data_IF_242674908023
#
_entry.id   IF_242674908023
#
_cell.length_a   1.000
_cell.length_b   1.000
_cell.length_c   1.000
_cell.angle_alpha   90.00
_cell.angle_beta   90.00
_cell.angle_gamma   90.00
#
_symmetry.space_group_name_H-M   'P 1'
#
loop_
_entity.id
_entity.type
_entity.pdbx_description
1 polymer ?
#
# COMPACT_ATOMS: atom_id res chain seq x y z
N UNK A 1 -2.84 -7.80 5.09
CA UNK A 1 -4.59 -7.97 4.52
C UNK A 1 -3.91 -8.81 3.79
N UNK A 2 -4.97 -9.68 2.92
CA UNK A 2 -5.33 -10.53 2.01
C UNK A 2 -6.24 -10.42 1.22
N UNK A 3 -6.12 -9.89 0.27
CA UNK A 3 -6.95 -9.72 -0.79
C UNK A 3 -6.90 -10.83 -2.33
N UNK A 4 -8.13 -10.88 -2.42
CA UNK A 4 -8.10 -11.46 -3.76
C UNK A 4 -8.68 -10.39 -5.21
N UNK A 5 -7.26 -9.64 -5.96
CA UNK A 5 -7.93 -8.95 -6.81
C UNK A 5 -8.18 -9.04 -8.16
N UNK A 6 -8.49 -10.43 -8.15
CA UNK A 6 -9.05 -11.01 -9.45
C UNK A 6 -9.09 -12.23 -9.62
N UNK A 7 -10.52 -12.91 -10.06
CA UNK A 7 -11.09 -14.52 -9.97
C UNK A 7 -11.51 -14.29 -11.68
N UNK A 8 -11.02 -15.44 -12.32
CA UNK A 8 -11.25 -16.11 -13.80
C UNK A 8 -11.91 -17.12 -13.53
N UNK A 9 -13.08 -17.68 -13.90
CA UNK A 9 -13.46 -19.01 -14.31
C UNK A 9 -14.60 -18.79 -15.12
N UNK A 10 -14.57 -20.35 -15.70
CA UNK A 10 -16.00 -19.92 -17.46
C UNK A 10 -15.97 -19.70 -18.18
N UNK A 11 -17.06 -19.77 -18.46
CA UNK A 11 -17.05 -18.66 -20.29
C UNK A 11 -17.14 -17.13 -20.01
N UNK A 12 -16.43 -16.11 -20.11
CA UNK A 12 -15.93 -15.14 -20.31
C UNK A 12 -16.42 -14.23 -21.80
N UNK A 13 -16.95 -14.60 -22.65
CA UNK A 13 -17.99 -14.32 -24.00
C UNK A 13 -19.02 -13.91 -23.30
N UNK A 14 -19.91 -13.02 -24.40
CA UNK A 14 -21.46 -12.90 -24.68
C UNK A 14 -21.92 -14.16 -24.25
N UNK A 15 -23.40 -13.89 -24.18
CA UNK A 15 -24.34 -14.59 -23.65
C UNK A 15 -23.78 -15.78 -22.62
N UNK A 16 -24.55 -16.89 -22.22
CA UNK A 16 -24.45 -17.98 -22.00
C UNK A 16 -23.91 -18.91 -22.58
N UNK A 17 -23.24 -19.94 -21.89
CA UNK A 17 -22.78 -21.44 -22.29
C UNK A 17 -23.05 -22.53 -21.25
N UNK A 18 -23.75 -23.27 -21.16
CA UNK A 18 -23.74 -24.49 -20.76
C UNK A 18 -22.33 -25.46 -20.53
N UNK A 19 -21.64 -24.97 -19.46
CA UNK A 19 -20.44 -26.01 -19.65
C UNK A 19 -19.81 -25.80 -17.96
N UNK A 20 -19.08 -26.87 -17.39
CA UNK A 20 -18.40 -26.75 -16.29
C UNK A 20 -16.81 -26.50 -16.29
N UNK A 21 -16.43 -25.25 -15.81
CA UNK A 21 -15.26 -24.59 -15.72
C UNK A 21 -14.29 -25.97 -15.44
N UNK A 22 -13.20 -26.05 -16.57
CA UNK A 22 -12.33 -26.87 -16.06
C UNK A 22 -10.82 -26.39 -15.65
N UNK A 23 -10.68 -24.92 -15.56
CA UNK A 23 -9.75 -24.20 -14.51
C UNK A 23 -10.58 -23.16 -13.84
N UNK A 24 -10.15 -22.09 -12.80
CA UNK A 24 -10.40 -20.74 -12.00
C UNK A 24 -9.03 -20.70 -11.98
N UNK A 25 -8.74 -19.15 -11.94
CA UNK A 25 -7.63 -18.47 -11.25
C UNK A 25 -8.13 -17.55 -10.48
N UNK A 26 -6.65 -16.90 -9.82
CA UNK A 26 -6.97 -15.98 -8.60
C UNK A 26 -5.85 -15.43 -8.51
N UNK A 27 -5.82 -13.85 -8.70
CA UNK A 27 -4.58 -13.19 -8.29
C UNK A 27 -4.73 -12.81 -6.69
N UNK A 28 -3.79 -12.59 -5.73
CA UNK A 28 -3.34 -12.29 -4.79
C UNK A 28 -3.03 -11.48 -4.33
N UNK A 29 -3.13 -10.71 -3.31
CA UNK A 29 -1.88 -9.73 -2.74
C UNK A 29 -2.05 -9.70 -1.16
N UNK A 30 -1.15 -9.41 -0.73
CA UNK A 30 -0.79 -9.03 0.86
C UNK A 30 -0.09 -8.29 0.80
N UNK A 31 -0.55 -7.26 1.83
CA UNK A 31 -0.16 -6.28 2.56
C UNK A 31 0.49 -6.38 4.15
N UNK A 32 1.72 -6.53 4.39
CA UNK A 32 2.65 -7.09 5.35
C UNK A 32 2.44 -5.95 6.54
N UNK A 33 2.59 -6.56 7.96
CA UNK A 33 2.75 -5.51 8.78
C UNK A 33 4.56 -5.44 9.08
N UNK A 34 5.37 -4.88 9.67
CA UNK A 34 6.02 -4.71 10.33
C UNK A 34 6.88 -5.99 10.77
N UNK A 35 8.14 -6.10 10.71
CA UNK A 35 8.96 -7.64 11.08
C UNK A 35 8.01 -9.04 10.30
N UNK A 36 6.81 -8.79 9.27
CA UNK A 36 7.17 -10.11 8.22
C UNK A 36 8.15 -10.01 7.24
N UNK A 37 8.49 -10.85 6.98
CA UNK A 37 9.59 -11.31 5.67
C UNK A 37 8.31 -11.66 4.89
N UNK A 38 8.76 -11.06 3.54
CA UNK A 38 7.58 -11.31 2.25
C UNK A 38 7.86 -12.77 1.69
N UNK A 39 9.20 -13.37 1.83
CA UNK A 39 8.99 -14.08 1.30
C UNK A 39 8.60 -15.47 1.64
N UNK A 40 9.00 -14.86 3.18
CA UNK A 40 8.53 -16.45 3.82
C UNK A 40 7.02 -16.06 4.11
N UNK A 41 5.82 -15.11 3.86
CA UNK A 41 4.78 -15.20 3.68
C UNK A 41 4.10 -15.76 2.65
N UNK A 42 4.78 -15.49 1.77
CA UNK A 42 4.75 -16.02 0.50
C UNK A 42 4.80 -17.64 0.40
N UNK A 43 5.42 -18.19 1.07
CA UNK A 43 5.60 -19.82 0.88
C UNK A 43 4.89 -19.93 2.03
N UNK A 44 4.36 -19.42 3.33
CA UNK A 44 3.44 -20.22 3.73
C UNK A 44 2.25 -20.27 3.01
N UNK A 45 1.69 -18.86 2.81
CA UNK A 45 0.19 -18.65 1.94
C UNK A 45 0.47 -20.11 0.87
N UNK A 46 1.13 -20.20 -0.17
CA UNK A 46 1.68 -21.10 -1.08
C UNK A 46 1.11 -22.83 -0.50
N UNK A 47 1.66 -22.79 0.53
CA UNK A 47 1.81 -24.50 1.38
C UNK A 47 0.85 -24.75 1.92
N UNK A 48 -0.42 -23.84 2.45
CA UNK A 48 -1.35 -23.69 3.33
C UNK A 48 -2.66 -23.77 1.76
N UNK A 49 -2.35 -23.20 0.80
CA UNK A 49 -3.14 -23.47 -0.30
C UNK A 49 -2.93 -24.48 -1.31
N UNK A 50 -1.65 -25.52 -1.21
CA UNK A 50 -1.55 -26.57 -1.38
C UNK A 50 -1.91 -27.39 -0.57
N UNK A 51 -2.17 -27.41 0.71
CA UNK A 51 -2.83 -28.45 1.36
C UNK A 51 -4.21 -28.45 1.36
N UNK A 52 -4.57 -27.63 1.31
CA UNK A 52 -6.04 -27.46 1.00
C UNK A 52 -6.96 -27.84 -0.72
N UNK A 53 -5.69 -27.97 -1.42
CA UNK A 53 -6.10 -28.73 -2.54
C UNK A 53 -6.78 -29.98 -2.66
N UNK A 54 -7.92 -30.24 -3.02
CA UNK A 54 -8.40 -31.60 -3.04
C UNK A 54 -7.71 -32.19 -3.99
N UNK A 55 -7.53 -33.69 -3.55
CA UNK A 55 -6.94 -34.76 -4.48
C UNK A 55 -7.61 -34.76 -6.13
N UNK A 56 -8.81 -34.41 -6.15
CA UNK A 56 -9.66 -34.77 -7.52
C UNK A 56 -9.08 -33.38 -8.66
N UNK A 57 -8.33 -32.11 -7.34
CA UNK A 57 -7.91 -31.13 -8.85
C UNK A 57 -6.13 -31.15 -8.78
N UNK A 58 -5.75 -29.76 -9.41
CA UNK A 58 -4.55 -29.63 -9.36
C UNK A 58 -4.64 -28.18 -9.26
N UNK A 59 -3.40 -27.89 -8.52
CA UNK A 59 -2.93 -26.25 -8.51
C UNK A 59 -1.51 -25.86 -8.92
N UNK A 60 -1.78 -24.85 -9.48
CA UNK A 60 -0.27 -24.55 -9.98
C UNK A 60 0.12 -22.79 -9.26
N UNK A 61 0.46 -22.88 -8.52
CA UNK A 61 1.02 -21.43 -7.82
C UNK A 61 2.54 -20.93 -8.56
N UNK A 62 1.94 -19.37 -8.63
CA UNK A 62 3.11 -18.70 -9.61
C UNK A 62 3.64 -17.84 -8.01
N UNK A 63 4.58 -17.56 -7.73
CA UNK A 63 4.94 -16.64 -6.74
C UNK A 63 5.51 -15.43 -7.72
N UNK A 64 4.76 -14.20 -7.00
CA UNK A 64 5.44 -13.32 -7.27
C UNK A 64 6.57 -12.63 -6.20
N UNK A 65 6.58 -11.52 -6.32
CA UNK A 65 7.68 -10.83 -5.83
C UNK A 65 7.03 -9.59 -4.60
N UNK A 66 7.62 -9.11 -3.04
CA UNK A 66 6.98 -8.28 -2.80
C UNK A 66 8.03 -7.23 -1.87
N UNK A 67 7.80 -6.47 -1.73
CA UNK A 67 9.08 -5.29 -0.61
C UNK A 67 8.74 -5.46 0.78
N UNK A 68 9.87 -5.32 1.36
CA UNK A 68 9.89 -5.25 2.95
C UNK A 68 8.78 -4.44 3.45
N UNK A 69 8.06 -4.71 4.55
CA UNK A 69 7.19 -3.52 5.55
C UNK A 69 8.21 -2.70 5.64
N UNK A 70 8.08 -1.24 5.67
CA UNK A 70 8.27 -0.16 6.25
C UNK A 70 7.73 0.38 7.55
N UNK A 71 8.24 1.17 9.09
CA UNK A 71 7.49 1.70 9.68
C UNK A 71 8.70 2.58 9.89
N UNK A 72 8.09 4.11 10.69
CA UNK A 72 9.26 5.11 10.85
C UNK A 72 8.88 5.77 12.07
N UNK A 73 10.05 6.16 13.15
CA UNK A 73 9.49 6.76 14.95
C UNK A 73 8.63 8.06 13.98
N UNK A 74 7.75 8.44 14.49
CA UNK A 74 7.49 9.61 14.82
C UNK A 74 7.68 10.76 15.51
N UNK A 75 8.96 10.33 16.33
CA UNK A 75 9.92 10.85 16.80
C UNK A 75 11.24 11.33 16.21
N UNK A 76 11.41 12.93 16.68
CA UNK A 76 12.51 12.68 16.16
C UNK A 76 12.76 14.28 15.38
N UNK A 77 13.75 15.06 14.50
CA UNK A 77 13.56 16.67 14.16
C UNK A 77 12.73 16.64 12.66
N UNK A 78 13.02 15.59 11.73
CA UNK A 78 12.00 15.72 10.60
C UNK A 78 11.15 14.98 10.57
N UNK A 79 10.76 14.34 12.08
CA UNK A 79 9.05 14.04 12.01
C UNK A 79 8.18 15.59 12.83
N UNK A 80 9.17 16.65 13.72
CA UNK A 80 8.66 17.40 14.06
C UNK A 80 8.62 18.49 13.27
N UNK A 81 9.26 18.81 12.09
CA UNK A 81 9.10 19.37 11.23
C UNK A 81 7.96 19.45 10.35
N UNK A 82 8.22 18.01 9.65
CA UNK A 82 6.76 17.74 9.24
C UNK A 82 5.79 17.95 9.90
N UNK A 83 5.49 17.48 11.07
CA UNK A 83 4.00 17.71 11.93
C UNK A 83 3.67 19.55 12.26
N UNK A 84 4.77 20.15 12.54
CA UNK A 84 4.90 21.76 12.62
C UNK A 84 4.64 22.17 11.29
N UNK A 85 4.97 21.30 10.14
CA UNK A 85 4.36 22.14 8.41
C UNK A 85 2.97 21.53 8.38
N UNK A 86 2.65 20.78 8.36
CA UNK A 86 1.18 19.89 7.97
C UNK A 86 0.53 20.62 9.11
N UNK A 87 0.47 21.03 10.69
CA UNK A 87 -0.35 21.92 11.31
C UNK A 87 -0.93 23.27 11.01
N UNK A 88 0.65 23.96 10.44
CA UNK A 88 0.37 25.51 9.90
C UNK A 88 -0.04 25.44 8.86
N UNK A 89 -0.15 24.41 7.67
CA UNK A 89 -0.79 24.31 6.57
C UNK A 89 -1.96 24.19 6.84
N UNK A 90 -3.02 23.60 7.39
CA UNK A 90 -4.22 22.92 7.33
C UNK A 90 -4.73 23.07 8.72
N UNK A 91 -4.28 24.04 9.50
CA UNK A 91 -4.45 24.74 10.59
C UNK A 91 -5.42 23.60 12.48
N UNK A 92 -4.94 22.37 11.67
CA UNK A 92 -5.14 21.29 12.64
C UNK A 92 -4.01 20.39 13.05
N UNK A 93 -4.37 19.80 14.19
CA UNK A 93 -2.96 19.04 14.49
C UNK A 93 -3.57 17.47 13.68
N UNK A 94 -2.08 17.38 13.22
CA UNK A 94 -1.86 15.84 11.93
C UNK A 94 -2.21 14.31 13.08
N UNK A 95 -2.63 13.94 12.14
CA UNK A 95 -2.85 12.74 12.37
C UNK A 95 -1.99 11.40 12.19
N UNK A 96 -1.12 10.98 13.48
CA UNK A 96 -0.37 9.73 12.84
C UNK A 96 -1.06 8.45 12.15
N UNK A 97 -1.30 8.03 11.15
CA UNK A 97 -2.05 7.26 10.85
C UNK A 97 -0.53 5.54 10.47
N UNK A 98 -1.04 4.27 10.71
CA UNK A 98 -0.59 3.52 10.24
C UNK A 98 -1.17 2.78 9.46
N UNK A 99 -0.61 2.59 8.09
CA UNK A 99 -1.68 2.15 6.54
C UNK A 99 -0.76 0.92 6.30
N UNK A 100 -1.66 0.03 5.62
CA UNK A 100 -1.58 -1.05 4.74
C UNK A 100 -0.69 -0.64 3.63
N UNK A 101 -0.65 0.58 3.47
CA UNK A 101 0.09 0.87 2.34
C UNK A 101 1.24 0.26 2.10
N UNK A 102 1.77 -0.15 0.81
CA UNK A 102 3.50 -0.18 1.00
C UNK A 102 3.65 0.48 -0.80
N UNK A 103 4.88 1.34 -0.46
CA UNK A 103 5.53 1.79 -1.48
C UNK A 103 6.62 2.05 -1.36
N UNK A 104 7.13 0.67 -2.24
CA UNK A 104 8.24 -0.21 -2.52
C UNK A 104 9.85 0.57 -2.07
N UNK A 105 9.48 1.73 -2.77
CA UNK A 105 10.97 2.53 -2.64
C UNK A 105 11.44 3.17 -1.60
N UNK A 106 10.23 3.11 -0.70
CA UNK A 106 10.71 3.89 0.72
C UNK A 106 11.27 2.82 1.83
N UNK A 107 11.13 1.98 1.29
CA UNK A 107 12.08 0.69 2.46
C UNK A 107 13.38 0.69 1.83
N UNK A 108 13.51 1.00 0.17
CA UNK A 108 15.21 0.97 -0.24
C UNK A 108 15.51 1.90 -0.34
N UNK A 109 14.65 3.17 0.15
CA UNK A 109 15.25 4.49 0.72
C UNK A 109 16.21 4.30 2.10
N UNK A 110 15.39 3.75 3.11
CA UNK A 110 15.80 3.37 4.41
C UNK A 110 16.91 2.19 4.38
N UNK A 111 16.67 1.41 3.38
CA UNK A 111 17.73 0.24 3.69
C UNK A 111 19.27 0.71 3.09
N UNK A 112 19.23 1.32 1.84
CA UNK A 112 20.11 1.65 1.03
C UNK A 112 20.93 3.59 1.33
N UNK A 113 20.22 4.17 1.78
CA UNK A 113 20.45 5.46 2.03
C UNK A 113 20.61 5.62 3.89
N UNK A 114 20.33 5.05 4.02
CA UNK A 114 19.73 4.86 5.44
C UNK A 114 19.48 6.47 6.12
N UNK A 115 17.96 6.40 5.63
CA UNK A 115 17.27 8.06 5.66
C UNK A 115 16.28 7.51 6.14
N UNK A 116 15.31 7.86 7.57
CA UNK A 116 14.12 8.05 7.70
C UNK A 116 13.21 8.64 6.27
N UNK A 117 12.06 8.01 5.79
CA UNK A 117 11.24 8.90 5.11
C UNK A 117 9.77 8.57 6.16
N UNK A 118 9.32 9.93 5.57
CA UNK A 118 7.50 9.92 5.91
C UNK A 118 6.97 10.00 5.12
N UNK A 119 6.05 9.63 4.99
CA UNK A 119 5.08 9.60 3.65
C UNK A 119 3.72 10.88 4.28
N UNK A 120 3.78 12.14 3.83
CA UNK A 120 2.74 12.95 3.85
C UNK A 120 1.46 12.79 3.48
N UNK A 121 0.31 12.60 3.79
CA UNK A 121 -0.79 12.25 2.90
C UNK A 121 -1.73 13.82 2.51
N UNK A 122 -1.99 13.93 1.43
CA UNK A 122 -2.75 14.97 1.18
C UNK A 122 -4.36 14.60 0.63
N UNK A 123 -4.49 13.32 0.37
CA UNK A 123 -5.76 13.00 -0.38
C UNK A 123 -6.61 13.15 0.73
N UNK A 124 -7.79 12.91 0.50
CA UNK A 124 -9.26 13.01 0.87
C UNK A 124 -9.88 11.74 0.87
N UNK A 125 -11.11 11.38 1.42
CA UNK A 125 -11.45 9.70 1.64
C UNK A 125 -12.03 9.66 0.46
N UNK A 126 -13.01 10.85 -0.05
CA UNK A 126 -13.38 11.28 -1.00
C UNK A 126 -12.98 11.19 -2.86
N UNK A 127 -11.72 11.21 -2.68
CA UNK A 127 -10.60 11.24 -3.87
C UNK A 127 -10.79 10.46 -4.72
N UNK A 128 -11.46 9.08 -4.56
CA UNK A 128 -11.54 7.84 -5.73
C UNK A 128 -10.75 7.42 -5.77
N UNK A 129 -9.13 7.37 -4.66
CA UNK A 129 -8.02 6.88 -5.30
C UNK A 129 -7.94 5.19 -5.95
N UNK A 130 -7.20 4.97 -7.30
CA UNK A 130 -7.12 3.91 -7.76
C UNK A 130 -8.41 3.35 -8.35
N UNK A 131 -9.72 4.32 -8.65
CA UNK A 131 -11.03 4.38 -8.91
C UNK A 131 -11.27 5.46 -10.15
N UNK A 132 -12.31 4.69 -10.90
CA UNK A 132 -12.66 5.61 -11.92
C UNK A 132 -13.15 7.33 -11.63
N UNK A 133 -13.10 8.52 -12.30
CA UNK A 133 -13.63 9.67 -11.89
C UNK A 133 -12.34 9.91 -10.25
N UNK A 134 -10.91 9.50 -10.10
CA UNK A 134 -10.27 9.82 -9.12
C UNK A 134 -9.85 11.29 -9.32
N UNK A 135 -9.93 11.99 -8.13
CA UNK A 135 -9.88 13.50 -8.23
C UNK A 135 -8.92 13.97 -7.23
N UNK A 136 -8.35 15.26 -7.07
CA UNK A 136 -7.80 15.67 -6.20
C UNK A 136 -8.44 17.48 -5.76
N UNK A 137 -8.28 17.28 -4.41
CA UNK A 137 -9.18 18.80 -3.83
C UNK A 137 -7.99 19.77 -3.67
N UNK A 138 -8.53 21.13 -4.41
CA UNK A 138 -7.59 22.40 -5.06
C UNK A 138 -7.11 22.58 -4.22
N UNK A 139 -8.32 23.39 -2.60
CA UNK A 139 -7.45 23.84 -1.32
C UNK A 139 -6.91 22.87 -1.08
N UNK A 140 -6.75 21.30 -0.88
CA UNK A 140 -5.82 20.72 -0.30
C UNK A 140 -4.38 20.53 -1.04
N UNK A 141 -4.27 20.84 -2.50
CA UNK A 141 -3.54 20.99 -3.33
C UNK A 141 -2.33 21.87 -2.98
N UNK A 142 -3.31 23.30 -3.23
CA UNK A 142 -2.85 24.25 -2.42
C UNK A 142 -2.44 24.66 -1.06
N UNK A 143 -2.72 24.15 0.06
CA UNK A 143 -2.40 23.67 0.91
C UNK A 143 -0.63 22.98 1.55
N UNK A 144 -0.97 22.05 0.26
CA UNK A 144 -0.05 21.26 0.30
C UNK A 144 1.72 21.45 -0.23
N UNK A 145 1.49 22.33 -1.24
CA UNK A 145 2.33 23.52 -1.79
C UNK A 145 3.16 23.97 -0.47
N UNK A 146 1.95 24.83 0.18
CA UNK A 146 2.57 25.95 1.91
C UNK A 146 3.20 24.91 2.43
N UNK A 147 2.73 23.68 2.75
CA UNK A 147 3.46 22.74 4.10
C UNK A 147 4.55 22.20 2.90
N UNK A 148 4.60 22.26 2.09
CA UNK A 148 6.06 21.79 1.60
C UNK A 148 7.52 23.52 1.37
N UNK A 149 6.95 24.21 1.41
CA UNK A 149 7.51 25.34 1.66
C UNK A 149 8.38 25.86 2.79
N UNK A 150 7.16 25.30 3.79
CA UNK A 150 6.89 26.01 5.47
C UNK A 150 8.15 24.25 5.75
N UNK A 151 8.02 22.99 5.19
CA UNK A 151 9.11 22.11 5.73
C UNK A 151 10.35 22.18 5.89
N UNK A 152 11.01 22.55 4.54
CA UNK A 152 12.17 23.32 4.15
C UNK A 152 12.58 24.72 5.28
N UNK A 153 11.91 25.38 5.36
CA UNK A 153 12.28 26.45 6.63
C UNK A 153 12.13 25.35 7.98
N UNK A 154 11.47 24.72 8.38
CA UNK A 154 11.20 24.23 9.81
C UNK A 154 12.73 22.96 10.10
N UNK A 155 12.51 22.32 8.64
CA UNK A 155 13.94 21.64 8.82
C UNK A 155 15.24 22.13 9.16
N UNK A 156 15.50 23.53 8.54
CA UNK A 156 16.63 24.11 8.54
C UNK A 156 16.48 24.88 10.23
N UNK A 157 15.81 24.32 10.98
CA UNK A 157 15.61 24.97 12.37
C UNK A 157 15.88 23.75 13.22
N UNK A 158 15.76 22.80 12.47
CA UNK A 158 15.44 21.33 13.42
C UNK A 158 16.97 20.53 13.67
#
# INVERSE_FOLDING_TARGET
TFEINGLTSGYQGEGSKTIVPSSASAKITMRLVPNQDPKKILHLVARQLKALCPPTMRIEIELGHGADPYIVSPTGPLAKAALKSLKAAFGHEPVLLREGGSIPIVEHFARILKVDTYLLGLALPDDNLHSPNEKMDLEAFTRGIWMSANLWTNLAEA
#
